data_IF_703788619890
#
_entry.id   IF_703788619890
#
_cell.length_a   1.000
_cell.length_b   1.000
_cell.length_c   1.000
_cell.angle_alpha   90.00
_cell.angle_beta   90.00
_cell.angle_gamma   90.00
#
_symmetry.space_group_name_H-M   'P 1'
#
loop_
_entity.id
_entity.type
_entity.pdbx_description
1 polymer ?
#
# COMPACT_ATOMS: atom_id res chain seq x y z
N UNK A 1 47.02 30.30 4.46
CA UNK A 1 45.46 30.94 4.25
C UNK A 1 44.75 29.51 3.13
N UNK A 2 44.34 28.44 3.79
CA UNK A 2 44.04 26.78 2.64
C UNK A 2 42.50 26.79 3.31
N UNK A 3 41.64 27.65 2.93
CA UNK A 3 40.24 26.98 3.40
C UNK A 3 38.94 27.07 2.18
N UNK A 4 39.10 27.99 0.90
CA UNK A 4 38.21 28.07 0.31
C UNK A 4 38.00 27.52 -0.73
N UNK A 5 38.97 26.73 -1.66
CA UNK A 5 38.82 25.04 -2.32
C UNK A 5 38.37 24.06 -1.74
N UNK A 6 38.55 23.73 -0.27
CA UNK A 6 38.06 22.57 0.16
C UNK A 6 36.89 23.15 0.92
N UNK A 7 36.63 23.99 1.05
CA UNK A 7 35.12 24.23 1.29
C UNK A 7 34.00 24.27 0.32
N UNK A 8 34.17 24.74 -0.80
CA UNK A 8 33.87 24.25 -2.33
C UNK A 8 33.93 23.11 -2.31
N UNK A 9 35.17 22.55 -2.51
CA UNK A 9 34.98 21.20 -2.55
C UNK A 9 34.27 19.76 -1.52
N UNK A 10 33.88 20.68 -0.33
CA UNK A 10 32.95 19.94 1.01
C UNK A 10 31.22 20.04 0.32
N UNK A 11 30.94 21.23 -0.09
CA UNK A 11 29.56 21.67 -0.43
C UNK A 11 29.27 21.06 -1.72
N UNK A 12 29.81 20.69 -2.79
CA UNK A 12 29.74 19.95 -3.98
C UNK A 12 29.93 18.35 -3.21
N UNK A 13 30.40 17.93 -2.97
CA UNK A 13 30.30 16.67 -2.19
C UNK A 13 28.94 16.31 -1.40
N UNK A 14 28.36 17.36 -0.96
CA UNK A 14 27.49 17.48 0.08
C UNK A 14 25.99 17.44 -0.67
N UNK A 15 26.21 18.28 -1.78
CA UNK A 15 25.06 18.46 -2.78
C UNK A 15 24.50 17.04 -3.19
N UNK A 16 25.98 16.19 -4.08
CA UNK A 16 25.94 15.27 -4.36
C UNK A 16 24.93 13.99 -3.51
N UNK A 17 25.60 13.85 -2.32
CA UNK A 17 24.94 13.26 -1.32
C UNK A 17 23.09 13.30 -0.88
N UNK A 18 23.03 14.76 -0.40
CA UNK A 18 21.84 14.87 -1.09
C UNK A 18 20.68 15.13 -2.29
N UNK A 19 21.35 15.14 -3.06
CA UNK A 19 20.92 14.32 -4.01
C UNK A 19 20.63 12.86 -4.70
N UNK A 20 21.66 11.99 -4.17
CA UNK A 20 21.47 10.80 -4.16
C UNK A 20 20.18 10.45 -3.18
N UNK A 21 19.59 11.18 -2.09
CA UNK A 21 19.18 10.94 -0.87
C UNK A 21 20.05 9.93 0.27
N UNK A 22 21.20 10.18 0.10
CA UNK A 22 22.07 9.45 1.06
C UNK A 22 22.58 10.70 1.81
N UNK A 23 21.73 11.14 2.68
CA UNK A 23 22.22 12.43 3.70
C UNK A 23 23.06 11.48 5.57
N UNK A 24 24.21 12.09 5.70
CA UNK A 24 24.93 11.41 6.74
C UNK A 24 25.17 12.43 7.85
N UNK A 25 24.84 13.72 7.51
CA UNK A 25 24.85 14.78 8.63
C UNK A 25 23.39 15.63 9.06
N UNK A 26 22.82 15.54 8.19
CA UNK A 26 21.33 16.37 7.71
C UNK A 26 20.11 15.68 8.07
N UNK A 27 19.04 16.13 7.50
CA UNK A 27 17.39 15.87 7.79
C UNK A 27 17.72 15.06 6.26
N UNK A 28 18.19 15.47 5.67
CA UNK A 28 18.21 14.52 4.00
C UNK A 28 17.20 15.77 3.09
N UNK A 29 16.58 17.30 3.68
CA UNK A 29 15.84 18.08 3.24
C UNK A 29 17.19 18.87 2.40
N UNK A 30 16.24 18.89 1.09
CA UNK A 30 17.13 19.36 -0.72
C UNK A 30 17.19 21.48 -0.11
N UNK A 31 17.57 21.79 1.08
CA UNK A 31 17.29 22.86 1.36
C UNK A 31 19.21 23.71 1.14
N UNK A 32 19.24 24.48 1.13
CA UNK A 32 20.60 25.34 1.43
C UNK A 32 21.22 25.09 2.99
N UNK A 33 20.31 25.18 3.48
CA UNK A 33 20.33 24.93 5.10
C UNK A 33 21.06 23.80 5.37
N UNK A 34 19.99 22.20 4.64
CA UNK A 34 20.96 21.12 4.84
C UNK A 34 21.97 21.12 4.49
N UNK A 35 22.47 21.63 2.90
CA UNK A 35 23.35 21.41 2.54
C UNK A 35 24.31 21.77 3.48
N UNK A 36 24.53 23.61 3.90
CA UNK A 36 25.48 23.80 4.95
C UNK A 36 26.20 22.87 5.81
N UNK A 37 24.66 21.86 6.90
CA UNK A 37 25.02 21.21 7.58
C UNK A 37 25.53 20.04 7.47
N UNK A 38 24.98 19.77 5.97
CA UNK A 38 25.82 18.13 5.40
C UNK A 38 27.26 18.13 5.41
N UNK A 39 27.94 19.46 5.01
CA UNK A 39 28.90 20.21 4.76
C UNK A 39 30.04 20.08 5.76
N UNK A 40 29.46 20.41 6.58
CA UNK A 40 29.69 20.50 8.13
C UNK A 40 30.01 22.09 8.11
N UNK A 41 29.97 22.76 7.47
CA UNK A 41 30.51 24.50 7.10
C UNK A 41 29.16 25.56 7.87
N UNK A 42 29.40 26.30 8.25
CA UNK A 42 28.38 27.41 8.84
C UNK A 42 27.54 28.16 7.62
N UNK A 43 26.50 28.43 7.35
CA UNK A 43 25.06 29.15 7.03
C UNK A 43 26.22 29.91 5.79
N UNK A 44 26.57 30.85 6.38
CA UNK A 44 27.29 32.42 6.38
C UNK A 44 28.90 31.83 5.44
N UNK A 45 29.52 30.71 5.74
CA UNK A 45 30.79 30.30 5.09
C UNK A 45 30.37 29.58 3.60
N UNK A 46 29.06 28.76 3.65
CA UNK A 46 28.23 28.37 2.55
C UNK A 46 27.57 29.72 1.92
N UNK A 47 27.46 30.71 2.24
CA UNK A 47 27.33 31.90 1.34
C UNK A 47 28.04 32.75 0.14
N UNK A 48 29.52 32.53 0.90
CA UNK A 48 30.54 32.77 -0.09
C UNK A 48 31.02 31.99 -0.81
N UNK A 49 29.81 31.17 -1.81
CA UNK A 49 30.25 30.47 -3.00
C UNK A 49 28.52 29.94 -3.49
N UNK A 50 28.20 31.58 -4.40
CA UNK A 50 26.99 31.52 -4.65
C UNK A 50 26.56 30.72 -5.74
N UNK A 51 27.92 30.61 -6.59
CA UNK A 51 28.15 29.23 -7.68
C UNK A 51 27.39 28.13 -7.48
N UNK A 52 27.80 27.62 -6.65
CA UNK A 52 27.80 26.00 -6.11
C UNK A 52 25.97 26.17 -5.37
N UNK A 53 25.74 26.94 -4.71
CA UNK A 53 24.49 27.39 -4.29
C UNK A 53 23.13 27.73 -5.33
N UNK A 54 23.90 28.19 -6.65
CA UNK A 54 22.81 28.46 -7.73
C UNK A 54 23.19 27.01 -8.59
N UNK A 55 23.87 26.27 -8.74
CA UNK A 55 24.20 25.04 -9.07
C UNK A 55 23.36 23.87 -8.95
N UNK A 56 23.43 23.70 -7.34
CA UNK A 56 22.65 22.73 -6.32
C UNK A 56 21.09 23.29 -6.72
N UNK A 57 20.69 23.84 -6.51
CA UNK A 57 19.43 24.51 -6.66
C UNK A 57 18.78 24.63 -7.97
N UNK A 58 19.34 24.82 -9.11
CA UNK A 58 19.22 23.65 -10.48
C UNK A 58 18.75 22.61 -10.52
N UNK A 59 20.21 22.35 -10.02
CA UNK A 59 19.79 20.41 -9.88
C UNK A 59 18.56 19.82 -9.29
N UNK A 60 18.34 21.10 -8.03
CA UNK A 60 17.34 20.22 -7.49
C UNK A 60 15.82 20.82 -8.26
N UNK A 61 15.64 21.45 -8.61
CA UNK A 61 14.48 21.98 -9.80
C UNK A 61 14.55 20.92 -11.13
N UNK A 62 15.49 20.97 -11.82
CA UNK A 62 15.68 19.58 -12.79
C UNK A 62 15.36 18.26 -11.73
N UNK A 63 15.32 17.47 -10.29
CA UNK A 63 15.05 16.48 -10.66
C UNK A 63 13.71 16.83 -9.67
N UNK A 64 13.26 17.95 -9.25
CA UNK A 64 11.79 18.17 -8.81
C UNK A 64 10.79 17.79 -10.12
N UNK A 65 11.26 18.60 -11.18
CA UNK A 65 10.72 18.84 -12.67
C UNK A 65 10.72 17.26 -13.01
N UNK A 66 12.04 16.60 -12.82
CA UNK A 66 11.98 15.12 -13.46
C UNK A 66 10.72 14.23 -12.60
N UNK A 67 10.59 14.60 -11.40
CA UNK A 67 9.96 13.79 -10.08
C UNK A 67 8.51 13.96 -10.47
N UNK A 68 7.97 15.45 -11.06
CA UNK A 68 6.80 15.62 -11.27
C UNK A 68 6.11 14.55 -12.00
N UNK A 69 5.12 13.85 -11.29
CA UNK A 69 4.17 12.80 -11.85
C UNK A 69 3.43 12.96 -13.19
N UNK A 70 4.63 12.49 -13.84
CA UNK A 70 4.03 12.30 -15.41
C UNK A 70 2.54 12.72 -15.72
N UNK A 71 2.04 13.54 -16.35
CA UNK A 71 0.36 12.86 -16.20
C UNK A 71 -0.07 11.39 -16.58
N UNK A 72 0.97 11.24 -17.07
CA UNK A 72 0.35 9.35 -17.16
C UNK A 72 0.46 8.77 -16.04
N UNK A 73 1.39 9.04 -15.75
CA UNK A 73 1.70 8.12 -13.94
C UNK A 73 -0.24 8.97 -13.24
N UNK A 74 0.26 9.76 -13.08
CA UNK A 74 -1.55 10.06 -12.63
C UNK A 74 -2.43 9.43 -13.11
N UNK A 75 -2.65 9.71 -14.82
CA UNK A 75 -3.75 8.55 -15.29
C UNK A 75 -3.74 7.08 -14.96
N UNK A 76 -2.17 6.24 -14.66
CA UNK A 76 -2.62 5.39 -14.58
C UNK A 76 -2.78 4.89 -12.99
N UNK A 77 -2.31 6.00 -11.88
CA UNK A 77 -3.00 5.56 -10.39
C UNK A 77 -4.38 5.92 -10.42
N UNK A 78 -5.01 7.01 -11.67
CA UNK A 78 -6.59 6.55 -11.48
C UNK A 78 -6.80 5.43 -11.76
N UNK A 79 -6.61 5.10 -13.14
CA UNK A 79 -6.89 3.45 -13.94
C UNK A 79 -7.11 2.22 -12.73
N UNK A 80 -6.39 2.56 -11.99
CA UNK A 80 -6.10 1.59 -11.14
C UNK A 80 -6.80 1.42 -10.18
N UNK A 81 -6.95 2.68 -9.82
CA UNK A 81 -7.92 2.81 -8.71
C UNK A 81 -9.36 2.38 -9.26
N UNK A 82 -9.87 2.97 -10.24
CA UNK A 82 -10.93 2.75 -11.14
C UNK A 82 -11.26 0.76 -10.46
N UNK A 83 -9.95 0.59 -11.25
CA UNK A 83 -9.89 -1.13 -11.79
C UNK A 83 -10.22 -2.01 -10.11
N UNK A 84 -9.57 -1.21 -9.17
CA UNK A 84 -10.04 -1.83 -7.78
C UNK A 84 -11.31 -1.18 -7.47
N UNK A 85 -11.79 -0.34 -7.50
CA UNK A 85 -13.22 -0.69 -6.51
C UNK A 85 -14.37 -1.29 -7.89
N UNK A 86 -13.80 -1.88 -8.97
CA UNK A 86 -14.65 -2.50 -10.03
C UNK A 86 -14.65 -4.11 -9.20
N UNK A 87 -13.14 -4.21 -8.95
CA UNK A 87 -12.98 -5.48 -8.06
C UNK A 87 -13.70 -5.64 -7.09
N UNK A 88 -13.93 -4.71 -5.98
CA UNK A 88 -14.01 -4.82 -4.76
C UNK A 88 -15.64 -5.05 -5.07
N UNK A 89 -16.13 -4.94 -5.58
CA UNK A 89 -17.37 -4.45 -6.33
C UNK A 89 -17.62 -5.64 -6.09
N UNK A 90 -17.74 -6.38 -7.54
CA UNK A 90 -17.78 -8.06 -8.17
C UNK A 90 -17.41 -8.80 -6.76
N UNK A 91 -16.28 -8.85 -6.49
CA UNK A 91 -15.90 -9.69 -5.48
C UNK A 91 -17.04 -9.42 -4.11
N UNK A 92 -17.90 -8.34 -3.47
CA UNK A 92 -18.30 -8.71 -2.27
C UNK A 92 -19.89 -9.07 -3.32
N UNK A 93 -20.59 -8.80 -4.30
CA UNK A 93 -21.63 -9.01 -5.33
C UNK A 93 -21.19 -10.76 -5.25
N UNK A 94 -20.53 -11.41 -5.50
CA UNK A 94 -20.40 -12.73 -5.32
C UNK A 94 -20.20 -13.66 -3.95
N UNK A 95 -19.78 -12.82 -2.82
CA UNK A 95 -19.99 -13.04 -1.66
C UNK A 95 -20.91 -13.45 -1.15
N UNK A 96 -21.54 -12.41 -1.39
CA UNK A 96 -23.38 -12.51 -0.94
C UNK A 96 -24.09 -13.35 -1.87
N UNK A 97 -23.80 -13.58 -3.02
CA UNK A 97 -24.33 -14.47 -3.69
C UNK A 97 -24.46 -15.70 -3.30
N UNK A 98 -22.92 -16.29 -2.75
CA UNK A 98 -22.36 -17.36 -2.01
C UNK A 98 -23.02 -17.83 -0.63
N UNK A 99 -23.20 -16.28 0.17
CA UNK A 99 -23.57 -16.80 1.24
C UNK A 99 -25.19 -17.01 1.01
N UNK A 100 -25.83 -16.62 -0.28
CA UNK A 100 -27.66 -16.29 -0.01
C UNK A 100 -27.38 -18.18 -0.37
N UNK A 101 -26.55 -18.54 -1.11
CA UNK A 101 -27.02 -20.44 -1.22
C UNK A 101 -26.58 -20.49 -0.75
N UNK A 102 -25.85 -20.51 -0.02
CA UNK A 102 -24.74 -21.47 1.85
C UNK A 102 -26.46 -21.57 2.52
N UNK A 103 -27.06 -20.49 3.06
CA UNK A 103 -28.12 -20.31 3.83
C UNK A 103 -29.50 -21.54 3.14
N UNK A 104 -29.75 -20.91 1.96
CA UNK A 104 -30.71 -22.26 1.25
C UNK A 104 -30.32 -23.24 1.30
N UNK A 105 -29.34 -23.61 1.13
CA UNK A 105 -28.53 -25.48 1.37
C UNK A 105 -28.97 -25.57 2.33
N UNK A 106 -28.11 -25.00 3.65
CA UNK A 106 -28.59 -25.16 4.94
C UNK A 106 -29.82 -25.21 5.00
N UNK A 107 -30.90 -24.54 4.97
CA UNK A 107 -32.36 -24.94 5.30
C UNK A 107 -32.50 -26.16 4.65
N UNK A 108 -32.51 -26.40 3.36
CA UNK A 108 -32.91 -27.26 2.88
C UNK A 108 -32.06 -29.01 3.86
N UNK A 109 -31.12 -28.39 4.04
CA UNK A 109 -30.18 -29.95 4.93
C UNK A 109 -31.16 -29.89 5.97
N UNK A 110 -31.87 -29.04 6.80
CA UNK A 110 -32.20 -29.16 7.68
C UNK A 110 -33.63 -29.63 7.82
N UNK A 111 -34.79 -29.39 6.64
CA UNK A 111 -35.84 -29.80 6.48
C UNK A 111 -35.56 -31.26 5.98
N UNK A 112 -34.83 -31.68 5.00
CA UNK A 112 -34.25 -33.18 5.00
C UNK A 112 -33.97 -33.91 6.21
N UNK A 113 -33.55 -33.00 6.90
CA UNK A 113 -32.97 -33.88 8.54
C UNK A 113 -34.28 -34.06 9.25
N UNK A 114 -34.81 -33.25 8.96
CA UNK A 114 -36.42 -33.42 9.73
C UNK A 114 -37.02 -34.24 9.38
N UNK A 115 -37.26 -34.15 7.79
CA UNK A 115 -38.35 -35.67 7.16
C UNK A 115 -37.43 -36.90 7.37
N UNK A 116 -36.45 -37.03 7.18
CA UNK A 116 -35.43 -38.17 7.64
C UNK A 116 -36.26 -38.87 9.09
N UNK A 117 -35.92 -37.91 10.16
CA UNK A 117 -36.05 -38.20 11.05
C UNK A 117 -37.83 -39.10 11.64
N UNK A 118 -38.63 -37.82 10.99
CA UNK A 118 -40.08 -38.67 10.94
C UNK A 118 -40.32 -39.57 10.55
N UNK A 119 -39.85 -40.21 9.07
CA UNK A 119 -39.58 -41.62 8.71
C UNK A 119 -39.31 -42.32 9.42
N UNK A 120 -37.74 -42.13 9.81
CA UNK A 120 -37.53 -42.91 10.81
C UNK A 120 -38.49 -43.62 11.79
N UNK A 121 -39.03 -42.75 12.84
CA UNK A 121 -39.90 -42.66 13.35
C UNK A 121 -41.26 -43.59 13.33
N UNK A 122 -41.61 -43.27 11.99
CA UNK A 122 -42.76 -44.15 11.67
C UNK A 122 -42.38 -45.52 11.13
N UNK A 123 -41.31 -45.55 10.66
CA UNK A 123 -40.74 -47.29 9.88
C UNK A 123 -40.66 -47.93 11.62
N UNK A 124 -39.62 -47.02 12.77
CA UNK A 124 -39.91 -48.02 13.92
C UNK A 124 -41.27 -48.37 15.09
N UNK A 125 -42.08 -47.74 14.36
CA UNK A 125 -43.46 -47.44 15.45
C UNK A 125 -43.97 -48.65 14.17
N UNK A 126 -43.84 -48.98 12.79
CA UNK A 126 -44.49 -50.22 12.45
C UNK A 126 -43.62 -51.53 12.55
N UNK A 127 -42.15 -51.40 12.94
CA UNK A 127 -41.97 -52.39 13.15
C UNK A 127 -42.12 -53.20 14.19
N UNK A 128 -42.12 -52.43 15.22
CA UNK A 128 -42.89 -52.77 16.94
C UNK A 128 -44.42 -53.07 16.87
N UNK A 129 -45.07 -52.43 16.03
CA UNK A 129 -46.60 -53.21 15.96
C UNK A 129 -45.97 -54.91 15.31
N UNK A 130 -45.85 -54.57 13.98
CA UNK A 130 -45.69 -56.09 13.44
C UNK A 130 -44.88 -57.30 14.37
N UNK A 131 -44.14 -57.08 14.97
CA UNK A 131 -43.22 -57.65 15.91
C UNK A 131 -44.17 -58.35 17.48
N UNK A 132 -45.42 -57.34 17.41
CA UNK A 132 -46.59 -58.21 18.91
C UNK A 132 -47.53 -59.13 18.10
N UNK A 133 -48.13 -58.83 16.70
CA UNK A 133 -48.94 -59.73 16.03
C UNK A 133 -48.30 -60.75 15.60
N UNK A 134 -46.63 -61.51 15.78
CA UNK A 134 -45.91 -62.34 15.92
C UNK A 134 -45.72 -63.41 17.23
N UNK A 135 -46.05 -63.08 18.05
CA UNK A 135 -45.87 -63.84 19.46
C UNK A 135 -46.95 -64.70 19.95
#
# INVERSE_FOLDING_TARGET
>A
MPTTDATEAALRAASERLLRGEPTRSDGSLTIASLAVEAGVSRASAYRYPHVLAEFRDLVADREEAAAPSASLRQEVQALKGAERRLRQEHAREVRELRSSINVLAQQVQLLTLENRCLSQAADRSDRVTRIDRR
#
